data_IF_680866342093
#
_entry.id   IF_680866342093
#
_cell.length_a   1.000
_cell.length_b   1.000
_cell.length_c   1.000
_cell.angle_alpha   90.00
_cell.angle_beta   90.00
_cell.angle_gamma   90.00
#
_symmetry.space_group_name_H-M   'P 1'
#
loop_
_entity.id
_entity.type
_entity.pdbx_description
1 polymer ?
#
# COMPACT_ATOMS: atom_id res chain seq x y z
N UNK A 1 2.89 18.35 -31.70
CA UNK A 1 2.38 17.34 -32.41
C UNK A 1 1.64 16.25 -31.38
N UNK A 2 1.86 15.66 -30.37
CA UNK A 2 1.76 15.39 -29.29
C UNK A 2 0.16 15.85 -28.39
N UNK A 3 -0.01 16.98 -28.14
CA UNK A 3 -1.43 17.48 -27.68
C UNK A 3 -2.33 17.08 -28.40
N UNK A 4 -2.96 17.59 -30.48
CA UNK A 4 -3.94 16.88 -30.53
C UNK A 4 -3.70 15.15 -30.68
N UNK A 5 -2.69 14.21 -30.72
CA UNK A 5 -3.14 13.29 -29.98
C UNK A 5 -4.22 12.72 -29.20
N UNK A 6 -3.22 13.46 -27.95
CA UNK A 6 -3.97 13.16 -26.53
C UNK A 6 -5.53 13.51 -26.65
N UNK A 7 -5.82 15.05 -27.27
CA UNK A 7 -7.19 15.13 -27.45
C UNK A 7 -8.08 14.15 -28.07
N UNK A 8 -7.74 14.01 -29.45
CA UNK A 8 -8.03 12.91 -30.37
C UNK A 8 -8.61 11.75 -29.70
N UNK A 9 -7.53 11.37 -28.47
CA UNK A 9 -7.45 9.24 -28.11
C UNK A 9 -8.76 9.97 -27.21
N UNK A 10 -8.71 11.31 -26.39
CA UNK A 10 -9.49 11.75 -25.52
C UNK A 10 -11.03 11.26 -25.60
N UNK A 11 -11.23 12.48 -27.04
CA UNK A 11 -12.47 11.84 -27.53
C UNK A 11 -13.04 10.72 -28.61
N UNK A 12 -12.18 9.71 -28.65
CA UNK A 12 -12.42 8.80 -29.59
C UNK A 12 -12.91 7.93 -28.16
N UNK A 13 -12.41 7.67 -27.06
CA UNK A 13 -12.91 6.73 -25.92
C UNK A 13 -13.84 7.16 -24.89
N UNK A 14 -14.33 8.89 -25.11
CA UNK A 14 -15.78 9.24 -25.02
C UNK A 14 -16.89 8.83 -26.51
N UNK A 15 -16.41 8.92 -27.38
CA UNK A 15 -17.26 8.57 -28.00
C UNK A 15 -17.66 7.43 -28.19
N UNK A 16 -17.02 6.37 -28.01
CA UNK A 16 -17.27 5.19 -27.90
C UNK A 16 -18.11 5.17 -26.77
N UNK A 17 -18.12 5.23 -25.51
CA UNK A 17 -18.54 5.12 -24.58
C UNK A 17 -20.58 5.34 -24.14
N UNK A 18 -20.77 6.67 -25.56
CA UNK A 18 -21.40 6.78 -26.31
C UNK A 18 -22.74 5.56 -26.89
N UNK A 19 -21.95 5.10 -27.36
CA UNK A 19 -22.69 4.19 -28.26
C UNK A 19 -23.28 2.97 -27.38
N UNK A 20 -22.20 2.71 -26.33
CA UNK A 20 -22.58 1.18 -25.97
C UNK A 20 -23.73 1.81 -24.36
N UNK A 21 -24.01 3.07 -24.29
CA UNK A 21 -25.09 3.59 -23.10
C UNK A 21 -26.15 2.91 -23.39
N UNK A 22 -26.70 3.10 -24.68
CA UNK A 22 -28.12 2.79 -25.16
C UNK A 22 -28.56 1.22 -24.90
N UNK A 23 -27.57 -0.01 -24.70
CA UNK A 23 -28.36 -1.26 -24.25
C UNK A 23 -28.02 -2.07 -22.97
N UNK A 24 -27.79 -1.31 -21.95
CA UNK A 24 -27.30 -1.66 -20.16
C UNK A 24 -28.71 -1.61 -19.79
N UNK A 25 -29.98 -2.10 -19.50
CA UNK A 25 -30.74 -2.23 -18.55
C UNK A 25 -30.77 -2.84 -17.70
N UNK A 26 -29.56 -2.80 -16.37
CA UNK A 26 -28.87 -2.89 -15.22
C UNK A 26 -28.54 -1.92 -14.86
N UNK A 27 -28.96 -1.63 -13.45
CA UNK A 27 -28.90 -0.14 -12.88
C UNK A 27 -27.41 -0.46 -12.84
N UNK A 28 -26.68 1.17 -13.22
CA UNK A 28 -25.23 0.78 -13.25
C UNK A 28 -25.16 0.96 -11.97
N UNK A 29 -23.92 0.17 -11.08
CA UNK A 29 -23.30 0.36 -9.87
C UNK A 29 -22.73 1.74 -10.01
N UNK A 30 -23.58 2.45 -9.12
CA UNK A 30 -23.22 3.88 -8.56
C UNK A 30 -21.83 4.29 -7.88
N UNK A 31 -21.61 3.04 -7.19
CA UNK A 31 -20.59 3.05 -6.30
C UNK A 31 -20.00 1.62 -6.31
N UNK A 32 -18.30 1.53 -6.31
CA UNK A 32 -17.91 -0.18 -6.01
C UNK A 32 -16.86 0.59 -4.98
N UNK A 33 -16.38 -0.91 -4.50
CA UNK A 33 -15.77 -1.20 -3.53
C UNK A 33 -14.87 -2.26 -3.54
N UNK A 34 -13.02 -1.96 -3.50
CA UNK A 34 -11.97 -3.44 -4.21
C UNK A 34 -11.36 -3.61 -3.12
N UNK A 35 -11.33 -4.90 -2.26
CA UNK A 35 -10.40 -4.59 -1.14
C UNK A 35 -8.84 -6.25 -2.00
N UNK A 36 -7.80 -5.56 -2.05
CA UNK A 36 -7.18 -6.42 -3.06
C UNK A 36 -5.41 -6.80 -1.60
N UNK A 37 -5.26 -7.70 -2.12
CA UNK A 37 -3.75 -7.94 -1.90
C UNK A 37 -3.15 -7.50 -2.67
N UNK A 38 -1.61 -6.40 -1.57
CA UNK A 38 -0.61 -5.62 -2.45
C UNK A 38 0.73 -5.81 -2.72
N UNK A 39 1.45 -6.02 -4.02
CA UNK A 39 2.83 -6.04 -3.52
C UNK A 39 3.67 -5.06 -4.22
N UNK A 40 4.19 -3.99 -3.32
CA UNK A 40 4.74 -2.65 -3.55
C UNK A 40 6.01 -2.64 -3.97
N UNK A 41 6.73 -2.70 -5.08
CA UNK A 41 7.99 -2.48 -5.38
C UNK A 41 8.67 -1.52 -5.31
N UNK A 42 9.85 -1.08 -4.91
CA UNK A 42 10.87 0.51 -4.82
C UNK A 42 11.33 0.24 -6.43
N UNK A 43 11.38 1.73 -6.63
CA UNK A 43 11.78 2.07 -8.21
C UNK A 43 12.81 2.87 -7.95
N UNK A 44 14.10 3.18 -9.26
CA UNK A 44 14.73 4.08 -9.70
C UNK A 44 15.53 4.48 -8.09
N UNK A 45 15.44 5.65 -7.35
CA UNK A 45 16.57 6.10 -6.25
C UNK A 45 16.05 5.06 -4.96
N UNK A 46 14.15 4.89 -4.71
CA UNK A 46 13.72 4.02 -3.64
C UNK A 46 14.63 2.77 -3.90
N UNK A 47 14.75 2.02 -5.31
CA UNK A 47 15.08 0.07 -4.79
C UNK A 47 16.75 0.42 -4.50
N UNK A 48 17.24 1.54 -4.55
CA UNK A 48 19.02 1.53 -3.94
C UNK A 48 19.03 0.97 -2.57
N UNK A 49 18.36 1.34 -2.13
CA UNK A 49 18.34 1.81 -0.79
C UNK A 49 17.10 0.61 0.19
N UNK A 50 16.18 0.29 -0.53
CA UNK A 50 14.94 -0.64 -0.55
C UNK A 50 14.87 -1.79 -1.58
N UNK A 51 15.39 -3.04 -0.97
CA UNK A 51 15.69 -3.33 -2.17
C UNK A 51 14.41 -4.83 -1.78
N UNK A 52 13.82 -4.93 -1.03
CA UNK A 52 12.99 -6.10 -0.59
C UNK A 52 11.72 -5.22 -0.84
N UNK A 53 10.64 -5.96 -1.67
CA UNK A 53 9.56 -5.91 -2.23
C UNK A 53 8.66 -5.54 -0.96
N UNK A 54 7.61 -4.49 -1.01
CA UNK A 54 6.53 -4.40 0.30
C UNK A 54 5.62 -5.50 -0.16
N UNK A 55 4.78 -5.86 0.92
CA UNK A 55 3.15 -6.57 0.97
C UNK A 55 2.39 -5.97 1.84
N UNK A 56 1.61 -6.03 1.32
CA UNK A 56 0.14 -5.34 2.07
C UNK A 56 -0.90 -5.19 1.30
N UNK A 57 -1.90 -4.47 1.82
CA UNK A 57 -3.43 -4.45 1.69
C UNK A 57 -3.98 -3.51 0.83
N UNK A 58 -4.57 -3.22 0.11
CA UNK A 58 -5.55 -1.94 -0.89
C UNK A 58 -7.14 -2.00 -1.52
N UNK A 59 -7.40 -0.99 -0.30
CA UNK A 59 -8.71 -0.97 -0.17
C UNK A 59 -8.79 0.50 -1.63
N UNK A 60 -9.48 0.37 -2.57
CA UNK A 60 -10.32 1.00 -3.58
C UNK A 60 -11.44 1.11 -3.42
N UNK A 61 -12.25 2.62 -3.38
CA UNK A 61 -13.67 2.96 -3.37
C UNK A 61 -13.82 3.77 -3.93
N UNK A 62 -14.67 4.14 -4.09
CA UNK A 62 -15.37 5.14 -5.19
C UNK A 62 -16.78 5.10 -6.06
N UNK A 63 -17.23 6.29 -6.60
CA UNK A 63 -18.58 6.00 -7.36
C UNK A 63 -18.27 7.06 -8.64
N UNK A 64 -18.94 6.52 -9.72
CA UNK A 64 -18.97 6.71 -11.07
C UNK A 64 -19.95 8.21 -11.70
N UNK A 65 -19.73 9.09 -11.81
CA UNK A 65 -20.63 10.16 -12.09
C UNK A 65 -21.23 9.93 -12.97
N UNK A 66 -23.03 10.58 -12.72
CA UNK A 66 -23.61 10.01 -13.65
C UNK A 66 -24.05 8.64 -14.21
N UNK A 67 -23.56 7.78 -13.96
CA UNK A 67 -23.45 6.48 -14.03
C UNK A 67 -22.94 6.23 -15.33
N UNK A 68 -22.31 7.33 -15.58
CA UNK A 68 -20.95 7.56 -16.71
C UNK A 68 -19.79 6.45 -16.57
N UNK A 69 -19.02 6.85 -17.67
CA UNK A 69 -17.65 6.06 -17.68
C UNK A 69 -16.61 6.24 -16.83
N UNK A 70 -16.88 7.44 -16.15
CA UNK A 70 -15.75 8.06 -15.51
C UNK A 70 -16.11 7.58 -13.80
N UNK A 71 -15.24 7.34 -12.94
CA UNK A 71 -15.05 7.36 -12.03
C UNK A 71 -14.56 8.53 -11.18
N UNK A 72 -14.90 8.71 -9.56
CA UNK A 72 -14.15 9.12 -8.89
C UNK A 72 -13.59 8.40 -7.61
N UNK A 73 -13.20 8.30 -6.89
CA UNK A 73 -12.38 7.57 -5.75
C UNK A 73 -11.27 7.98 -4.76
N UNK A 74 -11.13 7.19 -3.80
CA UNK A 74 -9.69 7.31 -3.36
C UNK A 74 -8.90 5.86 -2.84
N UNK A 75 -8.02 5.73 -2.92
CA UNK A 75 -7.40 4.05 -2.93
C UNK A 75 -5.96 4.38 -1.56
N UNK A 76 -6.62 3.54 -1.17
CA UNK A 76 -5.64 3.43 0.69
C UNK A 76 -4.83 2.28 0.30
N UNK A 77 -3.50 2.24 0.66
CA UNK A 77 -2.52 1.05 0.57
C UNK A 77 -1.76 1.34 1.95
N UNK A 78 -1.33 0.22 2.76
CA UNK A 78 -0.57 -0.49 3.84
C UNK A 78 0.05 -1.48 3.29
N UNK A 79 1.24 -1.21 2.92
CA UNK A 79 2.62 -2.44 3.17
C UNK A 79 4.04 -1.97 3.77
N UNK A 80 3.85 -2.94 4.42
CA UNK A 80 5.37 -3.34 4.95
C UNK A 80 6.29 -3.51 4.12
N UNK A 81 7.46 -3.18 3.85
CA UNK A 81 8.74 -3.14 3.35
C UNK A 81 10.34 -3.44 3.83
N UNK A 82 9.91 -3.62 5.44
CA UNK A 82 11.10 -3.76 6.17
C UNK A 82 10.95 -4.03 7.32
N UNK A 83 11.36 -5.23 8.13
CA UNK A 83 11.00 -5.95 9.08
C UNK A 83 12.70 -6.52 9.80
N UNK A 84 13.05 -6.23 10.77
CA UNK A 84 14.15 -6.90 11.61
C UNK A 84 13.65 -6.85 12.91
N UNK A 85 14.29 -8.10 13.44
CA UNK A 85 13.66 -8.72 14.64
C UNK A 85 15.42 -9.32 15.33
N UNK A 86 15.31 -8.70 16.49
CA UNK A 86 16.53 -9.38 17.35
C UNK A 86 15.79 -9.71 19.11
N UNK A 87 16.83 -10.27 19.52
CA UNK A 87 16.55 -11.24 21.19
C UNK A 87 17.49 -10.31 22.04
N UNK A 88 17.04 -9.40 22.96
CA UNK A 88 17.84 -8.78 24.01
C UNK A 88 17.52 -9.07 25.30
N UNK A 89 18.72 -9.46 26.20
CA UNK A 89 18.75 -9.95 27.44
C UNK A 89 17.53 -8.83 28.11
N UNK A 90 17.10 -9.40 29.10
CA UNK A 90 16.09 -8.07 30.16
C UNK A 90 16.69 -8.13 30.87
N UNK A 91 18.21 -8.74 31.34
CA UNK A 91 19.30 -8.22 31.92
C UNK A 91 20.96 -8.36 32.28
N UNK A 92 21.50 -7.40 32.26
CA UNK A 92 23.29 -7.84 31.92
C UNK A 92 23.76 -8.63 33.09
N UNK A 93 22.83 -9.34 33.61
CA UNK A 93 23.79 -10.26 35.29
C UNK A 93 22.53 -11.80 34.89
N UNK A 94 21.60 -11.62 33.93
CA UNK A 94 20.87 -12.85 33.99
C UNK A 94 20.16 -13.10 32.53
N UNK A 95 21.00 -14.00 31.79
CA UNK A 95 20.08 -14.31 30.23
C UNK A 95 18.80 -15.41 30.22
N UNK A 96 18.58 -15.29 31.54
CA UNK A 96 16.98 -16.18 31.89
C UNK A 96 16.25 -15.78 31.06
N UNK A 97 15.80 -14.31 30.99
CA UNK A 97 14.83 -13.38 30.31
C UNK A 97 15.37 -12.70 29.23
N UNK A 98 14.80 -13.28 27.81
CA UNK A 98 14.93 -12.26 26.91
C UNK A 98 13.32 -12.12 26.03
N UNK A 99 13.96 -10.33 25.94
CA UNK A 99 13.18 -9.96 25.16
C UNK A 99 13.04 -9.88 23.53
N UNK A 100 12.15 -10.14 22.89
CA UNK A 100 12.26 -9.54 21.08
C UNK A 100 11.84 -8.19 21.01
N UNK A 101 12.58 -7.11 19.98
CA UNK A 101 12.74 -6.43 19.95
C UNK A 101 12.16 -6.33 18.13
N UNK A 102 11.40 -5.96 17.73
CA UNK A 102 10.57 -6.02 16.47
C UNK A 102 10.56 -4.30 15.90
N UNK A 103 11.45 -4.10 14.63
CA UNK A 103 11.61 -2.70 13.82
C UNK A 103 10.85 -3.28 12.76
N UNK A 104 10.03 -2.60 12.46
CA UNK A 104 8.92 -2.77 11.00
C UNK A 104 8.90 -1.27 10.44
N UNK A 105 9.13 -1.47 8.92
CA UNK A 105 8.90 -0.05 8.29
C UNK A 105 7.64 -0.46 7.30
N UNK A 106 7.17 0.15 7.16
CA UNK A 106 5.34 0.85 6.45
C UNK A 106 5.51 1.30 6.02
N UNK A 107 4.64 1.16 4.90
CA UNK A 107 4.83 2.63 3.20
C UNK A 107 2.97 2.57 3.36
N UNK A 108 2.50 4.10 4.23
CA UNK A 108 0.65 4.23 4.01
C UNK A 108 0.44 5.11 3.08
N UNK A 109 -0.20 5.00 1.52
CA UNK A 109 0.05 5.98 0.48
C UNK A 109 -1.79 6.13 0.63
N UNK A 110 -2.23 7.83 0.27
CA UNK A 110 -3.46 7.65 0.09
C UNK A 110 -3.94 8.69 -0.75
N UNK A 111 -4.51 7.96 -1.99
CA UNK A 111 -4.28 8.62 -3.10
C UNK A 111 -5.90 8.62 -3.53
N UNK A 112 -6.81 10.24 -4.06
CA UNK A 112 -7.42 10.45 -4.85
C UNK A 112 -7.34 10.45 -6.38
N UNK A 113 -8.18 9.91 -6.97
CA UNK A 113 -7.97 9.44 -8.37
C UNK A 113 -9.19 9.51 -8.83
N UNK A 114 -9.00 9.99 -10.32
CA UNK A 114 -10.17 9.46 -11.57
C UNK A 114 -10.10 8.15 -12.35
N UNK A 115 -10.59 7.46 -12.33
CA UNK A 115 -10.98 6.48 -12.94
C UNK A 115 -11.63 6.07 -14.41
N UNK A 116 -11.23 6.54 -15.77
CA UNK A 116 -12.21 6.26 -16.94
C UNK A 116 -11.69 4.53 -17.00
N UNK A 117 -13.42 4.41 -17.36
CA UNK A 117 -13.37 3.00 -17.66
C UNK A 117 -14.20 2.29 -18.98
N UNK A 118 -13.66 1.12 -19.25
CA UNK A 118 -14.04 0.50 -20.38
C UNK A 118 -14.84 -0.61 -20.34
N UNK A 119 -16.13 -0.85 -20.55
CA UNK A 119 -16.98 -1.49 -20.16
C UNK A 119 -17.41 -2.79 -21.27
N UNK A 120 -16.64 -3.56 -21.68
CA UNK A 120 -17.05 -5.06 -22.83
C UNK A 120 -17.67 -5.90 -22.29
N UNK A 121 -19.08 -5.98 -21.88
CA UNK A 121 -19.98 -6.85 -21.25
C UNK A 121 -19.55 -7.23 -20.09
N UNK A 122 -19.26 -8.10 -19.16
CA UNK A 122 -18.85 -8.33 -17.99
C UNK A 122 -17.76 -8.15 -17.63
N UNK A 123 -17.04 -7.84 -18.18
CA UNK A 123 -15.52 -7.42 -18.42
C UNK A 123 -15.34 -6.06 -18.46
N UNK A 124 -14.49 -5.08 -17.62
CA UNK A 124 -13.99 -3.56 -17.80
C UNK A 124 -12.54 -3.74 -17.83
N UNK A 125 -12.36 -2.55 -18.13
CA UNK A 125 -10.49 -2.18 -18.48
C UNK A 125 -10.50 -0.34 -17.79
N UNK A 126 -9.89 -0.06 -16.94
CA UNK A 126 -10.05 1.30 -16.47
C UNK A 126 -8.39 1.41 -16.46
N UNK A 127 -8.27 2.90 -16.49
CA UNK A 127 -6.50 4.07 -16.07
C UNK A 127 -7.09 4.34 -14.99
N UNK A 128 -6.33 4.82 -14.15
CA UNK A 128 -6.46 5.77 -12.79
C UNK A 128 -5.68 6.60 -13.42
N UNK A 129 -5.85 7.89 -12.80
CA UNK A 129 -5.04 9.11 -13.37
C UNK A 129 -4.93 9.04 -11.59
N UNK A 130 -4.02 9.45 -10.50
CA UNK A 130 -3.94 9.78 -8.90
C UNK A 130 -3.03 10.44 -8.57
N UNK A 131 -3.05 11.04 -7.15
CA UNK A 131 -2.49 12.37 -7.22
C UNK A 131 -2.67 12.75 -5.61
N UNK A 132 -1.46 12.24 -4.60
CA UNK A 132 -1.88 12.11 -3.27
C UNK A 132 -0.78 12.50 -2.63
N UNK A 133 -0.39 11.92 -1.24
CA UNK A 133 0.28 11.26 -0.03
C UNK A 133 1.26 9.98 0.20
N UNK A 134 2.26 9.52 0.11
CA UNK A 134 2.58 8.31 1.19
C UNK A 134 3.28 8.67 1.97
N UNK A 135 3.29 8.26 3.11
CA UNK A 135 3.60 8.21 4.47
C UNK A 135 4.65 6.99 4.64
N UNK A 136 5.59 7.19 5.05
CA UNK A 136 6.87 6.30 5.38
C UNK A 136 6.97 6.18 6.82
N UNK A 137 6.99 5.22 7.49
CA UNK A 137 6.79 4.74 9.25
C UNK A 137 7.70 3.61 9.61
N UNK A 138 8.41 3.80 10.73
CA UNK A 138 8.86 2.67 11.17
C UNK A 138 9.16 2.82 12.90
N UNK A 139 8.40 1.66 13.08
CA UNK A 139 7.90 1.40 14.51
C UNK A 139 8.61 0.53 14.86
N UNK A 140 8.97 0.44 16.00
CA UNK A 140 9.76 -0.69 16.90
C UNK A 140 9.03 -0.85 18.17
N UNK A 141 8.80 -2.21 18.77
CA UNK A 141 8.23 -3.00 19.78
C UNK A 141 9.12 -3.87 20.31
N UNK A 142 8.84 -4.53 21.59
CA UNK A 142 9.54 -4.83 22.57
C UNK A 142 8.48 -5.91 23.02
N UNK A 143 8.36 -7.53 22.81
CA UNK A 143 8.00 -8.17 23.54
C UNK A 143 8.20 -8.90 24.58
N UNK A 144 7.76 -9.73 25.31
CA UNK A 144 8.30 -11.03 26.15
C UNK A 144 8.15 -12.48 25.46
N UNK A 145 9.44 -12.73 25.87
CA UNK A 145 8.97 -13.60 24.72
C UNK A 145 8.69 -14.94 26.02
N UNK A 146 8.55 -15.13 26.81
CA UNK A 146 7.84 -15.76 27.77
C UNK A 146 6.24 -15.88 27.84
N UNK A 147 5.52 -14.96 27.77
CA UNK A 147 4.46 -14.86 27.37
C UNK A 147 4.01 -15.77 26.15
N UNK A 148 4.79 -16.27 24.97
CA UNK A 148 3.99 -17.00 23.60
C UNK A 148 3.55 -18.13 24.20
N UNK A 149 3.92 -18.64 26.26
CA UNK A 149 3.82 -20.07 26.28
C UNK A 149 2.43 -19.91 27.09
N UNK A 150 2.11 -19.14 27.62
CA UNK A 150 0.81 -19.29 28.43
C UNK A 150 -0.55 -18.22 27.35
N UNK A 151 -1.22 -19.26 27.02
CA UNK A 151 -3.00 -19.07 26.44
C UNK A 151 -3.50 -18.75 27.67
N UNK A 152 -3.80 -17.38 28.22
CA UNK A 152 -4.41 -16.62 29.51
C UNK A 152 -4.30 -15.24 29.27
N UNK A 153 -5.51 -14.35 29.25
CA UNK A 153 -5.83 -13.26 29.07
C UNK A 153 -5.69 -12.56 27.94
N UNK A 154 -7.18 -12.63 26.94
CA UNK A 154 -7.34 -11.82 26.08
C UNK A 154 -7.01 -10.31 25.96
N UNK A 155 -6.93 -9.93 27.18
CA UNK A 155 -7.30 -7.79 27.28
C UNK A 155 -5.94 -7.38 27.47
N UNK A 156 -4.66 -8.09 27.52
CA UNK A 156 -3.22 -7.33 27.76
C UNK A 156 -2.64 -7.08 26.77
N UNK A 157 -2.08 -5.71 26.36
CA UNK A 157 -1.79 -5.31 25.17
C UNK A 157 -0.40 -6.58 25.25
N UNK A 158 0.27 -7.46 23.95
CA UNK A 158 1.49 -8.26 24.15
C UNK A 158 2.57 -7.62 23.87
N UNK A 159 2.89 -6.42 24.44
CA UNK A 159 3.66 -5.60 24.17
C UNK A 159 4.22 -4.47 25.11
N UNK A 160 5.52 -4.49 25.85
CA UNK A 160 6.11 -3.78 26.74
C UNK A 160 6.09 -2.31 26.65
N UNK A 161 6.72 -2.35 25.15
CA UNK A 161 6.86 -0.88 24.47
C UNK A 161 7.08 -0.88 23.13
N UNK A 162 5.90 0.37 22.81
CA UNK A 162 6.04 0.33 20.80
C UNK A 162 6.55 2.50 20.88
N UNK A 163 7.18 1.94 20.05
CA UNK A 163 7.78 3.51 20.04
C UNK A 163 8.21 4.09 18.45
N UNK A 164 7.39 4.81 18.20
CA UNK A 164 7.89 5.48 16.59
C UNK A 164 9.24 5.98 16.97
N UNK A 165 10.06 5.45 15.40
CA UNK A 165 11.41 5.97 15.26
C UNK A 165 11.96 6.78 14.53
N UNK A 166 10.76 6.75 12.92
CA UNK A 166 10.82 7.41 11.89
C UNK A 166 9.77 8.03 11.47
N UNK A 167 9.46 8.54 10.81
CA UNK A 167 7.93 9.07 10.26
C UNK A 167 8.34 10.05 9.27
N UNK A 168 8.03 10.58 7.80
CA UNK A 168 8.08 11.35 7.05
C UNK A 168 7.06 11.28 5.66
N UNK A 169 6.82 12.11 5.28
CA UNK A 169 5.83 11.55 4.27
C UNK A 169 6.32 12.41 2.79
N UNK A 170 5.68 12.05 1.40
CA UNK A 170 6.18 12.83 0.12
C UNK A 170 4.94 12.62 -0.40
N UNK A 171 4.59 13.55 -0.93
CA UNK A 171 4.05 13.89 -2.49
C UNK A 171 3.94 12.92 -3.20
N UNK A 172 2.65 11.61 -3.69
CA UNK A 172 2.62 10.63 -4.75
C UNK A 172 1.88 11.04 -5.86
N UNK A 173 2.27 11.12 -6.81
CA UNK A 173 1.25 11.06 -8.10
C UNK A 173 1.30 10.09 -9.34
N UNK A 174 0.56 9.82 -10.15
CA UNK A 174 1.05 8.60 -11.17
C UNK A 174 -0.31 8.22 -12.02
N UNK A 175 -0.04 6.81 -12.74
CA UNK A 175 -1.13 6.26 -13.06
C UNK A 175 -1.15 4.72 -13.18
N UNK A 176 -2.28 4.36 -13.11
CA UNK A 176 -2.61 2.61 -12.82
C UNK A 176 -3.62 2.39 -14.23
N UNK A 177 -3.38 1.01 -14.19
CA UNK A 177 -4.49 0.29 -15.21
C UNK A 177 -4.58 -1.01 -14.95
N UNK A 178 -6.11 -1.23 -15.07
CA UNK A 178 -6.35 -2.71 -14.17
C UNK A 178 -7.79 -2.87 -15.10
N UNK A 179 -8.13 -4.15 -14.56
CA UNK A 179 -9.33 -4.84 -15.27
C UNK A 179 -10.49 -5.62 -14.47
N UNK A 180 -11.13 -5.78 -14.61
CA UNK A 180 -12.24 -6.35 -13.61
C UNK A 180 -13.04 -7.19 -14.48
N UNK A 181 -13.28 -8.58 -13.82
CA UNK A 181 -13.68 -10.06 -14.04
C UNK A 181 -14.86 -10.30 -13.15
N UNK A 182 -16.29 -10.36 -13.46
CA UNK A 182 -16.91 -10.81 -13.25
C UNK A 182 -16.83 -12.73 -12.63
N UNK A 183 -16.71 -13.34 -11.42
CA UNK A 183 -16.47 -14.05 -11.13
C UNK A 183 -17.73 -14.90 -10.36
N UNK A 184 -18.81 -14.41 -9.47
CA UNK A 184 -20.11 -14.37 -9.26
C UNK A 184 -21.13 -14.05 -9.97
N UNK A 185 -22.33 -13.94 -10.48
CA UNK A 185 -23.36 -13.08 -10.45
C UNK A 185 -24.47 -13.62 -9.10
N UNK A 186 -24.60 -12.81 -8.37
CA UNK A 186 -25.51 -12.98 -7.62
C UNK A 186 -26.92 -11.95 -7.95
N UNK A 187 -28.18 -12.82 -8.52
CA UNK A 187 -29.18 -11.60 -8.90
C UNK A 187 -29.81 -10.69 -7.61
N UNK A 188 -29.79 -11.42 -6.50
CA UNK A 188 -29.82 -10.49 -5.58
C UNK A 188 -29.29 -9.67 -4.61
N UNK A 189 -27.69 -10.07 -4.47
CA UNK A 189 -26.55 -9.22 -4.18
C UNK A 189 -25.83 -8.04 -4.62
N UNK A 190 -25.56 -8.41 -6.03
CA UNK A 190 -24.84 -8.18 -7.15
C UNK A 190 -23.52 -8.67 -7.45
N UNK A 191 -23.04 -8.47 -8.67
CA UNK A 191 -22.19 -9.18 -8.97
C UNK A 191 -20.85 -9.04 -8.03
N UNK A 192 -20.07 -10.06 -7.55
CA UNK A 192 -18.55 -9.79 -7.17
C UNK A 192 -17.44 -9.94 -8.46
N UNK A 193 -16.35 -9.32 -8.15
CA UNK A 193 -15.19 -9.07 -9.41
C UNK A 193 -14.35 -9.73 -8.82
N UNK A 194 -13.65 -10.16 -9.52
CA UNK A 194 -12.12 -10.58 -9.48
C UNK A 194 -11.28 -9.01 -10.15
N UNK A 195 -10.12 -8.08 -9.37
CA UNK A 195 -9.80 -6.93 -9.71
C UNK A 195 -8.18 -7.56 -10.31
N UNK A 196 -7.70 -6.80 -11.18
CA UNK A 196 -6.33 -6.66 -11.36
C UNK A 196 -5.84 -5.24 -11.42
N UNK A 197 -4.97 -4.77 -10.69
CA UNK A 197 -4.32 -3.48 -10.82
C UNK A 197 -2.52 -3.65 -10.64
N UNK A 198 -2.25 -2.72 -11.96
CA UNK A 198 -0.94 -2.23 -11.93
C UNK A 198 -1.04 -0.46 -11.56
N UNK A 199 -0.03 0.10 -11.14
CA UNK A 199 0.20 1.21 -10.72
C UNK A 199 1.56 1.58 -10.47
N UNK A 200 2.08 3.23 -11.53
CA UNK A 200 3.44 3.46 -11.74
C UNK A 200 2.81 5.10 -11.03
N UNK A 201 4.04 5.30 -9.79
CA UNK A 201 3.73 6.23 -9.11
C UNK A 201 5.18 7.09 -8.85
N UNK A 202 5.40 8.41 -8.50
CA UNK A 202 6.13 9.03 -8.79
C UNK A 202 6.40 9.86 -7.38
N UNK A 203 7.16 9.29 -6.64
CA UNK A 203 7.23 9.95 -5.37
C UNK A 203 8.46 11.12 -5.13
N UNK A 204 7.27 11.84 -3.51
CA UNK A 204 8.45 12.99 -3.67
C UNK A 204 9.55 12.55 -2.95
N UNK A 205 10.57 13.43 -2.37
CA UNK A 205 11.43 13.21 -1.49
C UNK A 205 11.24 13.00 -0.18
N UNK A 206 11.63 11.86 0.83
CA UNK A 206 11.50 11.56 1.98
C UNK A 206 12.66 10.64 2.30
N UNK A 207 12.84 11.02 4.08
CA UNK A 207 13.36 10.58 4.76
C UNK A 207 12.74 9.23 5.50
N UNK A 208 13.45 7.83 5.50
CA UNK A 208 12.77 6.98 6.06
C UNK A 208 13.70 5.82 6.43
N UNK A 209 13.79 4.61 7.33
CA UNK A 209 14.35 4.06 7.45
C UNK A 209 14.31 2.69 7.03
N UNK A 210 14.94 1.89 6.66
CA UNK A 210 14.87 0.58 6.01
C UNK A 210 15.02 -0.30 7.02
N UNK A 211 14.35 -1.03 7.98
CA UNK A 211 14.40 -1.94 9.26
C UNK A 211 15.71 -3.37 8.59
N UNK A 212 14.88 -3.38 7.26
CA UNK A 212 16.33 -4.94 6.89
C UNK A 212 17.44 -4.89 6.24
N UNK A 213 17.52 -3.13 6.09
CA UNK A 213 19.11 -2.51 5.77
C UNK A 213 20.27 -3.08 6.53
N UNK A 214 21.34 -3.61 6.12
CA UNK A 214 22.72 -3.29 7.01
C UNK A 214 23.10 -2.37 7.70
N UNK A 215 23.03 -2.00 8.93
CA UNK A 215 23.77 -0.76 9.50
C UNK A 215 22.27 0.83 9.30
N UNK A 216 21.24 0.18 9.17
CA UNK A 216 20.28 1.35 9.22
C UNK A 216 19.85 1.49 11.22
N UNK A 217 20.20 0.20 11.63
CA UNK A 217 19.72 0.48 13.47
C UNK A 217 21.53 -0.07 13.76
N UNK A 218 22.03 0.65 14.11
CA UNK A 218 23.41 0.34 14.77
C UNK A 218 23.49 0.19 16.42
N UNK A 219 24.22 -0.36 17.30
CA UNK A 219 24.06 -0.37 18.39
C UNK A 219 25.43 -0.23 19.01
N UNK A 220 25.19 0.39 20.11
CA UNK A 220 26.66 0.00 20.66
C UNK A 220 26.97 -0.82 21.55
N UNK A 221 28.31 -1.13 21.35
CA UNK A 221 28.60 -2.40 22.36
C UNK A 221 28.40 -2.24 23.39
N UNK A 222 28.15 -3.24 24.54
CA UNK A 222 27.36 -3.37 25.57
C UNK A 222 28.34 -3.04 26.84
N UNK A 223 29.95 -3.89 26.06
CA UNK A 223 31.03 -3.37 27.07
C UNK A 223 31.86 -2.40 27.17
N UNK A 224 31.17 -1.44 25.91
CA UNK A 224 31.64 0.19 26.10
C UNK A 224 30.96 0.91 26.89
N UNK A 225 29.78 0.68 27.50
CA UNK A 225 28.81 1.43 28.22
C UNK A 225 27.20 0.86 28.28
N UNK A 226 26.56 2.03 28.44
CA UNK A 226 24.80 1.67 28.26
C UNK A 226 24.95 1.69 27.15
N UNK A 227 23.93 0.48 26.16
CA UNK A 227 23.60 0.68 24.89
C UNK A 227 22.71 1.53 24.16
N UNK A 228 23.27 2.58 23.62
CA UNK A 228 22.89 2.80 22.75
C UNK A 228 22.45 2.77 21.43
N UNK A 229 21.31 3.30 21.39
CA UNK A 229 21.11 3.36 19.09
C UNK A 229 21.05 4.19 18.37
N UNK A 230 22.12 3.88 17.16
CA UNK A 230 21.99 5.02 16.36
C UNK A 230 21.27 4.59 14.83
N UNK A 231 20.75 5.61 15.01
CA UNK A 231 19.45 5.33 13.57
C UNK A 231 20.37 6.09 12.43
N UNK A 232 20.46 5.35 10.96
CA UNK A 232 20.94 6.08 10.28
C UNK A 232 19.76 5.60 9.19
N UNK A 233 19.18 7.00 8.85
CA UNK A 233 17.87 7.27 7.64
C UNK A 233 18.58 7.41 6.12
N UNK A 234 17.90 7.00 5.51
CA UNK A 234 18.17 6.78 4.12
C UNK A 234 17.16 8.28 3.43
N UNK A 235 17.48 8.89 2.27
CA UNK A 235 16.70 9.94 1.61
C UNK A 235 16.74 9.83 -0.02
N UNK A 236 16.01 9.81 -0.56
CA UNK A 236 15.64 9.21 -1.81
C UNK A 236 13.92 9.82 -2.25
N UNK A 237 14.20 10.12 -3.67
CA UNK A 237 12.53 10.04 -4.15
C UNK A 237 11.96 8.51 -3.48
N UNK A 238 10.86 8.51 -3.53
CA UNK A 238 9.84 6.79 -3.22
C UNK A 238 9.28 6.41 -4.46
N UNK A 239 9.61 6.94 -5.61
CA UNK A 239 8.79 6.04 -7.17
C UNK A 239 8.67 4.12 -6.82
N UNK A 240 7.43 4.24 -6.85
CA UNK A 240 6.90 2.80 -6.53
C UNK A 240 6.50 2.23 -7.72
N UNK A 241 6.20 0.93 -7.83
CA UNK A 241 5.56 0.00 -8.82
C UNK A 241 4.81 -0.84 -7.93
N UNK A 242 2.87 -0.73 -8.48
CA UNK A 242 2.77 -1.77 -7.43
C UNK A 242 1.50 -2.67 -8.51
N UNK A 243 1.33 -3.85 -7.49
CA UNK A 243 0.65 -4.79 -8.34
C UNK A 243 -0.21 -5.07 -7.58
N UNK A 244 -1.96 -4.74 -7.68
CA UNK A 244 -3.13 -5.54 -6.43
C UNK A 244 -3.73 -6.36 -7.34
N UNK A 245 -4.20 -7.44 -6.70
CA UNK A 245 -4.72 -8.76 -6.77
C UNK A 245 -6.30 -8.89 -5.80
N UNK A 246 -7.22 -8.47 -6.35
CA UNK A 246 -8.01 -8.83 -5.18
C UNK A 246 -9.76 -9.15 -5.38
N UNK A 247 -10.66 -8.33 -4.09
CA UNK A 247 -11.98 -8.64 -4.81
C UNK A 247 -13.24 -7.89 -4.96
N UNK A 248 -13.82 -7.01 -5.68
CA UNK A 248 -14.67 -6.09 -5.76
C UNK A 248 -16.10 -6.08 -6.05
N UNK A 249 -16.75 -4.80 -5.24
CA UNK A 249 -18.27 -5.38 -5.73
C UNK A 249 -18.85 -4.25 -5.93
#
# INVERSE_FOLDING_TARGET
>A
MTYRMIVSLALVIISMNYLEAQDFREKPENVYLNVSFVVVQPQAEFSRNVTNNGYGVDFDGGWYVYNGPVGLGLNLIAAQYGNFSRKIPYSYFSSLVSLTETTQSTIFIVNPYIKPTLRFGDFSFHAKFFAGYQLLETNTTIKNDEQENNQQEEDEPDYIAKSKVSSDSAFDYGVGLGMRFPIFRNLEKGPIFLSLEMKWSKGGEAEYLNASKEGAIVLSDPAEGPVTTTLNPDRSKTDLFNISLGIGF
#
